data_IF_847427167098
#
_entry.id   IF_847427167098
#
_cell.length_a   1.000
_cell.length_b   1.000
_cell.length_c   1.000
_cell.angle_alpha   90.00
_cell.angle_beta   90.00
_cell.angle_gamma   90.00
#
_symmetry.space_group_name_H-M   'P 1'
#
loop_
_entity.id
_entity.type
_entity.pdbx_description
1 polymer ?
#
# COMPACT_ATOMS: atom_id res chain seq x y z
N UNK A 1 4.35 -47.85 -53.77
CA UNK A 1 4.60 -48.57 -52.18
C UNK A 1 5.55 -47.35 -51.61
N UNK A 2 5.13 -46.04 -51.30
CA UNK A 2 5.64 -45.40 -50.02
C UNK A 2 4.78 -45.37 -49.07
N UNK A 3 4.65 -45.99 -47.98
CA UNK A 3 3.66 -45.27 -46.89
C UNK A 3 4.16 -44.31 -45.18
N UNK A 4 3.32 -43.23 -45.89
CA UNK A 4 4.02 -42.26 -44.81
C UNK A 4 3.44 -42.56 -43.86
N UNK A 5 4.09 -43.21 -42.99
CA UNK A 5 3.34 -43.07 -41.81
C UNK A 5 3.51 -42.12 -40.84
N UNK A 6 2.09 -41.41 -40.54
CA UNK A 6 1.97 -40.01 -39.24
C UNK A 6 2.84 -41.11 -38.11
N UNK A 7 3.76 -40.78 -37.57
CA UNK A 7 3.90 -41.11 -35.62
C UNK A 7 3.22 -40.92 -34.88
N UNK A 8 2.66 -41.29 -33.90
CA UNK A 8 1.68 -40.91 -32.93
C UNK A 8 1.82 -39.60 -32.77
N UNK A 9 0.96 -39.07 -32.16
CA UNK A 9 0.69 -37.75 -31.48
C UNK A 9 0.85 -38.34 -30.28
N UNK A 10 2.14 -37.85 -29.53
CA UNK A 10 1.92 -38.08 -27.71
C UNK A 10 1.00 -37.21 -27.70
N UNK A 11 -0.50 -37.70 -27.26
CA UNK A 11 -1.50 -37.13 -26.75
C UNK A 11 -1.58 -37.74 -25.02
N UNK A 12 -1.01 -36.55 -24.40
CA UNK A 12 -1.17 -36.76 -22.66
C UNK A 12 -0.53 -37.74 -21.88
N UNK A 13 0.79 -37.23 -21.98
CA UNK A 13 1.33 -37.54 -20.48
C UNK A 13 0.82 -36.82 -19.28
N UNK A 14 0.68 -37.60 -18.63
CA UNK A 14 -0.55 -37.39 -17.04
C UNK A 14 0.75 -36.23 -16.91
N UNK A 15 -0.18 -34.60 -17.16
CA UNK A 15 0.51 -33.81 -16.45
C UNK A 15 -0.31 -34.11 -14.65
N UNK A 16 0.64 -34.71 -13.73
CA UNK A 16 0.46 -34.81 -12.42
C UNK A 16 0.10 -33.68 -11.26
N UNK A 17 -1.52 -33.91 -11.10
CA UNK A 17 -1.35 -32.90 -10.09
C UNK A 17 -0.61 -32.53 -8.92
N UNK A 18 0.61 -32.66 -8.78
CA UNK A 18 1.65 -32.13 -8.50
C UNK A 18 2.65 -31.17 -8.80
N UNK A 19 2.60 -31.77 -10.53
CA UNK A 19 3.54 -30.86 -11.01
C UNK A 19 2.66 -29.29 -11.50
N UNK A 20 1.13 -29.39 -11.34
CA UNK A 20 0.24 -28.12 -11.39
C UNK A 20 0.54 -27.39 -10.31
N UNK A 21 0.15 -27.67 -8.93
CA UNK A 21 0.69 -27.43 -8.07
C UNK A 21 1.87 -26.96 -7.56
N UNK A 22 3.16 -27.31 -7.90
CA UNK A 22 4.56 -26.89 -8.01
C UNK A 22 4.53 -25.99 -8.44
N UNK A 23 4.06 -25.94 -9.85
CA UNK A 23 3.72 -24.44 -10.62
C UNK A 23 3.24 -23.43 -10.16
N UNK A 24 1.73 -23.53 -9.29
CA UNK A 24 1.25 -22.71 -8.83
C UNK A 24 2.26 -21.99 -7.40
N UNK A 25 2.59 -22.77 -7.01
CA UNK A 25 3.24 -22.17 -5.78
C UNK A 25 4.52 -21.70 -5.66
N UNK A 26 5.32 -22.10 -6.92
CA UNK A 26 6.34 -21.13 -7.74
C UNK A 26 6.12 -19.67 -8.22
N UNK A 27 4.85 -19.56 -8.98
CA UNK A 27 4.16 -18.75 -9.25
C UNK A 27 3.68 -17.51 -8.15
N UNK A 28 3.47 -17.94 -7.01
CA UNK A 28 2.73 -17.39 -6.06
C UNK A 28 3.82 -16.54 -5.36
N UNK A 29 5.73 -17.81 -5.10
CA UNK A 29 6.52 -17.16 -4.78
C UNK A 29 7.16 -15.89 -5.32
N UNK A 30 7.13 -16.29 -7.12
CA UNK A 30 7.56 -15.20 -7.60
C UNK A 30 6.97 -14.02 -7.47
N UNK A 31 5.09 -13.72 -7.24
CA UNK A 31 4.63 -12.64 -7.62
C UNK A 31 4.83 -12.30 -6.03
N UNK A 32 5.30 -13.14 -4.66
CA UNK A 32 5.53 -12.52 -3.25
C UNK A 32 6.96 -11.44 -3.48
N UNK A 33 8.21 -12.37 -4.09
CA UNK A 33 9.41 -11.40 -4.51
C UNK A 33 9.38 -10.60 -5.44
N UNK A 34 8.20 -10.29 -6.25
CA UNK A 34 8.09 -9.28 -7.12
C UNK A 34 7.76 -8.00 -6.03
N UNK A 35 6.49 -8.26 -5.23
CA UNK A 35 6.27 -7.71 -3.61
C UNK A 35 7.20 -6.87 -3.20
N UNK A 36 7.86 -7.81 -2.54
CA UNK A 36 8.94 -7.33 -2.10
C UNK A 36 10.04 -6.48 -2.57
N UNK A 37 10.32 -6.90 -3.62
CA UNK A 37 11.43 -5.83 -4.36
C UNK A 37 10.94 -4.65 -4.58
N UNK A 38 9.45 -4.61 -5.29
CA UNK A 38 8.51 -3.28 -5.03
C UNK A 38 8.37 -2.20 -3.89
N UNK A 39 8.55 -2.88 -2.65
CA UNK A 39 8.01 -2.44 -1.35
C UNK A 39 9.45 -1.72 -1.35
N UNK A 40 10.62 -2.50 -1.08
CA UNK A 40 12.05 -2.56 -0.57
C UNK A 40 12.05 -0.82 -1.53
N UNK A 41 11.89 -1.24 -2.74
CA UNK A 41 12.50 0.14 -3.53
C UNK A 41 11.87 1.52 -3.47
N UNK A 42 10.60 1.06 -3.26
CA UNK A 42 9.58 2.70 -2.60
C UNK A 42 10.22 2.83 -1.13
N UNK A 43 10.36 1.94 -0.24
CA UNK A 43 10.64 2.44 1.02
C UNK A 43 12.39 2.93 0.78
N UNK A 44 13.11 2.46 -0.01
CA UNK A 44 14.48 3.02 -0.40
C UNK A 44 14.22 4.63 -0.68
N UNK A 45 13.03 5.15 -1.84
CA UNK A 45 12.92 6.56 -2.42
C UNK A 45 12.26 7.59 -1.50
N UNK A 46 11.27 7.06 -0.28
CA UNK A 46 10.63 6.95 1.16
C UNK A 46 11.85 7.82 2.33
N UNK A 47 12.53 6.78 2.24
CA UNK A 47 13.70 6.99 3.29
C UNK A 47 15.19 8.31 2.95
N UNK A 48 15.44 8.69 3.77
CA UNK A 48 16.65 9.21 3.50
C UNK A 48 17.74 8.52 3.07
N UNK A 49 18.84 8.95 2.55
CA UNK A 49 19.51 8.60 1.74
C UNK A 49 20.85 7.77 2.91
N UNK A 50 21.26 8.17 3.69
CA UNK A 50 21.96 7.63 5.45
C UNK A 50 20.96 6.45 5.59
N UNK A 51 19.75 5.98 5.18
CA UNK A 51 19.24 4.85 5.89
C UNK A 51 19.30 3.88 4.48
N UNK A 52 20.24 2.76 5.31
CA UNK A 52 20.52 1.24 4.73
C UNK A 52 19.09 0.58 4.75
N UNK A 53 18.31 0.50 3.31
CA UNK A 53 17.15 -0.85 2.96
C UNK A 53 18.01 -1.78 3.24
N UNK A 54 17.57 -2.65 3.71
CA UNK A 54 18.19 -4.31 4.04
C UNK A 54 17.43 -4.69 2.31
N UNK A 55 18.24 -5.75 1.94
CA UNK A 55 18.05 -6.91 0.70
C UNK A 55 16.73 -7.16 0.92
N UNK A 56 16.08 -7.87 -0.16
CA UNK A 56 14.77 -8.27 -0.41
C UNK A 56 14.43 -9.16 0.70
N UNK A 57 15.36 -10.32 0.89
CA UNK A 57 15.31 -11.58 1.20
C UNK A 57 15.12 -11.24 3.08
N UNK A 58 16.13 -10.01 3.33
CA UNK A 58 16.34 -9.60 5.05
C UNK A 58 15.35 -8.55 5.56
N UNK A 59 14.57 -8.28 4.42
CA UNK A 59 14.07 -7.17 4.99
C UNK A 59 12.42 -7.23 5.84
N UNK A 60 11.70 -8.51 5.77
CA UNK A 60 10.83 -9.19 6.45
C UNK A 60 11.38 -9.05 7.75
N UNK A 61 12.75 -9.76 8.21
CA UNK A 61 12.98 -9.46 9.30
C UNK A 61 13.63 -7.99 9.86
N UNK A 62 14.24 -7.63 9.19
CA UNK A 62 14.61 -6.26 9.40
C UNK A 62 13.27 -5.07 10.06
N UNK A 63 12.09 -5.13 9.13
CA UNK A 63 10.98 -4.51 9.62
C UNK A 63 10.60 -4.78 10.91
N UNK A 64 10.73 -6.33 11.55
CA UNK A 64 10.65 -6.63 12.77
C UNK A 64 10.95 -5.70 13.91
N UNK A 65 11.57 -4.83 14.02
CA UNK A 65 12.67 -4.24 14.72
C UNK A 65 11.82 -2.51 14.62
N UNK A 66 10.72 -2.51 14.05
CA UNK A 66 9.76 -1.31 14.03
C UNK A 66 10.90 0.19 13.68
N UNK A 67 12.14 0.32 13.15
CA UNK A 67 12.96 1.75 12.94
C UNK A 67 12.60 1.87 11.41
N UNK A 68 12.74 1.04 10.51
CA UNK A 68 12.11 1.64 9.17
C UNK A 68 10.68 1.96 9.16
N UNK A 69 9.78 1.03 9.91
CA UNK A 69 8.49 2.01 9.84
C UNK A 69 8.28 3.20 10.66
N UNK A 70 8.72 3.04 11.58
CA UNK A 70 9.00 4.55 12.02
C UNK A 70 9.43 5.84 11.45
N UNK A 71 10.60 5.36 10.23
CA UNK A 71 11.24 6.48 10.23
C UNK A 71 9.99 7.03 8.60
N UNK A 72 9.39 5.85 8.21
CA UNK A 72 8.60 5.69 7.00
C UNK A 72 7.52 6.61 7.76
N UNK A 73 7.22 6.16 9.11
CA UNK A 73 5.68 7.39 9.17
C UNK A 73 6.18 8.54 9.97
N UNK A 74 7.45 8.97 10.09
CA UNK A 74 7.56 10.36 10.09
C UNK A 74 7.63 11.34 8.78
N UNK A 75 7.90 10.35 7.62
CA UNK A 75 7.90 11.00 6.35
C UNK A 75 6.68 11.58 6.33
N UNK A 76 5.50 10.90 6.44
CA UNK A 76 3.96 11.38 5.97
C UNK A 76 3.61 11.94 7.32
N UNK A 77 3.71 11.57 8.47
CA UNK A 77 3.05 12.47 9.62
C UNK A 77 4.24 12.89 10.75
N UNK A 78 5.18 13.32 10.29
CA UNK A 78 5.90 13.89 11.59
C UNK A 78 5.84 14.72 12.88
N UNK A 79 4.61 14.88 12.90
CA UNK A 79 4.02 15.31 14.53
C UNK A 79 3.76 14.00 15.02
N UNK A 80 3.23 13.09 14.25
CA UNK A 80 2.83 11.68 14.91
C UNK A 80 4.30 11.04 15.40
N UNK A 81 4.90 10.85 14.50
CA UNK A 81 6.47 10.58 14.95
C UNK A 81 7.57 11.26 14.71
N UNK A 82 8.06 12.11 15.73
CA UNK A 82 9.02 12.42 15.84
C UNK A 82 10.37 11.38 15.97
N UNK A 83 11.70 11.82 15.00
CA UNK A 83 13.09 11.60 14.69
C UNK A 83 13.60 10.96 16.35
N UNK A 84 13.49 12.01 17.43
CA UNK A 84 13.56 11.89 18.79
C UNK A 84 12.96 10.64 19.19
N UNK A 85 11.95 10.32 18.82
CA UNK A 85 10.65 9.38 19.77
C UNK A 85 11.55 7.97 19.14
N UNK A 86 12.12 7.63 17.99
CA UNK A 86 12.47 6.49 17.58
C UNK A 86 13.46 5.80 18.41
N UNK A 87 13.05 4.79 18.44
CA UNK A 87 13.85 3.92 19.18
C UNK A 87 15.07 3.02 18.62
N UNK A 88 16.72 3.24 19.35
CA UNK A 88 17.35 2.44 18.35
C UNK A 88 17.51 3.01 16.81
N UNK A 89 17.38 4.45 16.60
CA UNK A 89 17.62 4.96 15.33
C UNK A 89 18.24 4.39 14.62
N UNK A 90 19.93 4.32 14.64
CA UNK A 90 20.77 3.53 13.47
C UNK A 90 20.76 2.11 13.88
N UNK A 91 20.05 1.19 14.39
CA UNK A 91 19.75 -0.21 14.71
C UNK A 91 20.76 -0.86 15.06
N UNK A 92 21.69 0.04 15.73
CA UNK A 92 23.24 -0.56 16.59
C UNK A 92 22.56 -1.33 17.46
N UNK A 93 21.78 -1.48 17.87
CA UNK A 93 21.40 -2.51 19.26
C UNK A 93 21.02 -3.73 18.92
N UNK A 94 19.96 -3.60 17.67
CA UNK A 94 19.53 -4.80 16.55
C UNK A 94 20.40 -5.65 16.59
N UNK A 95 21.39 -4.53 15.76
CA UNK A 95 22.71 -5.34 14.97
C UNK A 95 23.64 -6.10 16.34
N UNK A 96 24.10 -5.70 17.02
CA UNK A 96 24.52 -6.02 18.33
C UNK A 96 24.08 -7.22 19.47
N UNK A 97 22.92 -7.14 20.11
CA UNK A 97 21.85 -7.89 20.51
C UNK A 97 21.00 -8.33 20.48
N UNK A 98 20.16 -8.07 19.07
CA UNK A 98 18.85 -8.38 18.79
C UNK A 98 17.67 -7.58 19.35
N UNK A 99 17.08 -7.81 19.22
CA UNK A 99 15.59 -7.16 19.09
C UNK A 99 14.90 -7.14 20.40
N UNK A 100 15.18 -6.01 21.37
CA UNK A 100 14.40 -5.90 22.62
C UNK A 100 13.32 -5.52 22.32
N UNK A 101 12.41 -5.45 23.83
CA UNK A 101 10.91 -5.00 23.77
C UNK A 101 11.01 -3.46 23.31
N UNK A 102 11.54 -2.98 23.63
CA UNK A 102 11.56 -1.23 23.40
C UNK A 102 11.29 -1.01 21.48
N UNK A 103 11.48 -2.03 20.91
CA UNK A 103 11.46 -1.70 19.70
C UNK A 103 9.96 -1.80 19.12
N UNK A 104 9.12 -2.32 19.92
CA UNK A 104 7.73 -2.41 20.04
C UNK A 104 7.29 -0.86 19.53
N UNK A 105 7.52 0.14 20.57
CA UNK A 105 7.51 1.60 20.67
C UNK A 105 7.28 2.75 19.01
N UNK A 106 8.53 1.63 18.83
CA UNK A 106 8.69 1.97 16.84
C UNK A 106 7.76 1.46 15.95
N UNK A 107 7.09 0.03 16.29
CA UNK A 107 6.37 -0.32 15.91
C UNK A 107 4.54 0.59 16.20
N UNK A 108 4.27 0.81 16.96
CA UNK A 108 3.49 1.63 17.68
C UNK A 108 2.89 3.22 17.10
N UNK A 109 4.37 3.96 17.17
CA UNK A 109 5.00 5.09 16.56
C UNK A 109 4.31 4.95 14.94
N UNK A 110 4.59 4.24 14.09
CA UNK A 110 4.35 4.02 12.51
C UNK A 110 2.48 3.75 12.84
N UNK A 111 1.56 2.66 13.71
CA UNK A 111 0.51 2.48 13.67
C UNK A 111 -0.09 3.94 14.01
N UNK A 112 0.36 4.74 14.79
CA UNK A 112 -0.18 5.87 15.15
C UNK A 112 -0.29 6.91 14.13
N UNK A 113 1.11 6.87 13.02
CA UNK A 113 0.87 7.48 12.23
C UNK A 113 0.42 7.11 10.86
N UNK A 114 -0.24 6.09 11.11
CA UNK A 114 -0.93 5.31 9.66
C UNK A 114 -2.46 5.99 9.85
N UNK A 115 -3.00 5.70 11.60
CA UNK A 115 -4.40 6.02 11.99
C UNK A 115 -4.55 7.52 11.29
N UNK A 116 -3.71 8.44 11.27
CA UNK A 116 -3.68 9.70 11.34
C UNK A 116 -3.45 10.45 9.64
N UNK A 117 -2.99 9.23 9.13
CA UNK A 117 -3.53 9.65 7.55
C UNK A 117 -5.07 9.11 7.45
N UNK A 118 -5.61 8.53 7.79
CA UNK A 118 -7.13 7.79 7.80
C UNK A 118 -6.71 6.41 6.79
N UNK A 119 -5.58 5.43 6.88
CA UNK A 119 -5.23 4.10 6.89
C UNK A 119 -6.20 3.48 7.23
N UNK A 120 -6.78 2.48 6.98
CA UNK A 120 -7.84 1.60 6.95
C UNK A 120 -7.31 0.43 8.26
N UNK A 121 -7.62 0.25 9.54
CA UNK A 121 -6.94 -0.32 10.96
C UNK A 121 -6.89 -1.73 10.50
N UNK A 122 -7.66 -2.12 9.64
CA UNK A 122 -8.58 -3.29 8.88
C UNK A 122 -7.25 -3.99 8.54
N UNK A 123 -6.46 -3.20 7.98
CA UNK A 123 -5.08 -3.28 6.56
C UNK A 123 -4.23 -3.52 7.51
N UNK A 124 -3.97 -2.77 8.64
CA UNK A 124 -2.88 -2.87 9.47
C UNK A 124 -2.59 -4.14 10.55
N UNK A 125 -1.27 -4.54 10.37
CA UNK A 125 -1.16 -5.87 10.98
C UNK A 125 -0.80 -5.45 12.91
N UNK A 126 -1.05 -6.44 13.16
CA UNK A 126 -0.83 -6.55 14.72
C UNK A 126 0.17 -6.73 15.06
N UNK A 127 0.62 -5.46 16.11
CA UNK A 127 2.22 -5.38 16.52
C UNK A 127 2.77 -6.38 16.83
N UNK A 128 2.17 -7.57 17.54
CA UNK A 128 2.84 -8.81 18.01
C UNK A 128 3.51 -9.27 16.65
N UNK A 129 2.00 -9.47 15.99
CA UNK A 129 2.76 -10.18 14.37
C UNK A 129 4.24 -9.43 13.79
N UNK A 130 4.39 -8.18 13.57
CA UNK A 130 5.16 -7.36 13.13
C UNK A 130 6.43 -7.98 14.11
N UNK A 131 6.48 -7.71 15.14
CA UNK A 131 7.63 -8.35 16.47
C UNK A 131 8.23 -9.52 15.69
N UNK A 132 7.18 -10.16 15.93
CA UNK A 132 7.50 -11.88 15.87
C UNK A 132 8.07 -12.28 14.57
N UNK A 133 8.09 -11.36 13.71
CA UNK A 133 8.82 -11.43 12.45
C UNK A 133 7.57 -12.01 10.94
N UNK A 134 6.62 -12.33 11.38
CA UNK A 134 5.40 -12.64 10.68
C UNK A 134 4.88 -11.35 9.33
N UNK A 135 6.16 -11.15 8.77
CA UNK A 135 6.06 -9.84 8.47
C UNK A 135 5.45 -10.06 6.84
N UNK A 136 4.57 -10.89 6.56
CA UNK A 136 3.91 -11.37 4.71
C UNK A 136 2.84 -10.24 5.02
N UNK A 137 1.74 -9.83 5.69
CA UNK A 137 1.37 -9.38 5.75
C UNK A 137 1.83 -7.50 5.76
N UNK A 138 2.62 -7.65 6.72
CA UNK A 138 3.38 -5.79 7.02
C UNK A 138 3.74 -5.59 5.47
N UNK A 139 4.54 -6.96 4.42
CA UNK A 139 4.44 -5.96 2.87
C UNK A 139 3.27 -5.97 1.98
N UNK A 140 2.28 -6.79 2.67
CA UNK A 140 0.61 -5.57 1.88
C UNK A 140 0.44 -4.85 2.13
N UNK A 141 0.49 -4.35 3.66
CA UNK A 141 0.06 -3.43 4.49
C UNK A 141 1.50 -2.33 3.75
N UNK A 142 2.59 -2.21 3.56
CA UNK A 142 3.20 -1.06 3.18
C UNK A 142 2.89 -0.91 1.96
N UNK A 143 2.36 -2.14 0.51
CA UNK A 143 1.98 -1.82 -0.47
C UNK A 143 0.83 -1.11 -0.71
N UNK A 144 0.03 -1.35 0.24
CA UNK A 144 -1.49 -0.78 0.00
C UNK A 144 -1.30 0.99 0.97
N UNK A 145 -0.58 0.54 2.21
CA UNK A 145 0.21 2.14 1.91
C UNK A 145 0.79 3.13 1.37
N UNK A 146 1.94 2.54 0.11
CA UNK A 146 2.14 3.33 -1.06
C UNK A 146 1.15 3.87 -1.85
N UNK A 147 0.38 3.08 -2.00
CA UNK A 147 -0.99 3.05 -2.87
C UNK A 147 -1.35 4.49 -2.73
N UNK A 148 -2.09 4.16 -0.74
CA UNK A 148 -2.48 5.58 -0.25
C UNK A 148 -2.09 6.50 0.28
N UNK A 149 -0.57 6.65 0.31
CA UNK A 149 0.07 7.93 0.64
C UNK A 149 0.08 8.88 -0.71
N UNK A 150 0.28 7.97 -2.20
CA UNK A 150 0.45 8.40 -3.39
C UNK A 150 -0.65 8.79 -3.74
N UNK A 151 -2.02 8.71 -3.42
CA UNK A 151 -3.18 9.29 -3.46
C UNK A 151 -3.51 10.26 -2.88
N UNK A 152 -2.66 10.91 -1.40
CA UNK A 152 -2.48 11.98 -0.86
C UNK A 152 -1.33 12.87 -1.26
N UNK A 153 -0.88 13.08 -1.98
CA UNK A 153 0.06 13.85 -2.60
C UNK A 153 1.19 13.29 -1.92
N UNK A 154 1.47 12.07 -0.65
CA UNK A 154 2.62 12.73 0.89
C UNK A 154 4.24 12.19 -0.09
N UNK A 155 3.81 10.58 -0.93
CA UNK A 155 4.72 9.96 -0.96
C UNK A 155 4.60 9.78 -2.34
N UNK A 156 6.61 9.55 -3.02
CA UNK A 156 6.23 8.81 -4.43
C UNK A 156 5.32 7.35 -4.61
N UNK A 157 5.30 7.18 -6.01
CA UNK A 157 4.00 6.03 -6.72
C UNK A 157 5.28 4.66 -6.41
N UNK A 158 4.49 3.83 -6.00
CA UNK A 158 5.25 2.52 -5.75
C UNK A 158 5.13 1.75 -7.48
N UNK A 159 6.60 2.05 -8.01
CA UNK A 159 6.55 1.03 -8.89
C UNK A 159 5.94 -0.46 -9.04
N UNK A 160 5.65 -0.86 -10.77
CA UNK A 160 5.02 -2.17 -10.64
C UNK A 160 6.18 -2.58 -11.61
N UNK A 161 7.11 -3.88 -10.66
CA UNK A 161 8.21 -4.51 -11.38
C UNK A 161 7.87 -5.97 -11.65
N UNK A 162 6.81 -6.43 -12.12
CA UNK A 162 5.76 -7.49 -12.32
C UNK A 162 6.64 -7.61 -13.71
N UNK A 163 7.52 -8.53 -13.99
CA UNK A 163 7.88 -9.24 -14.91
C UNK A 163 9.11 -8.48 -15.95
N UNK A 164 10.00 -7.74 -14.25
CA UNK A 164 11.43 -6.74 -15.01
C UNK A 164 12.20 -7.41 -14.26
N UNK A 165 12.24 -8.21 -13.43
CA UNK A 165 12.99 -9.07 -12.49
C UNK A 165 13.32 -10.55 -12.46
N UNK A 166 14.39 -10.95 -12.92
CA UNK A 166 14.93 -12.97 -12.30
C UNK A 166 15.12 -12.75 -10.84
N UNK A 167 14.70 -13.66 -10.86
CA UNK A 167 15.11 -14.03 -9.37
C UNK A 167 15.56 -15.58 -9.79
N UNK A 168 16.28 -15.57 -8.55
CA UNK A 168 17.33 -16.84 -8.51
C UNK A 168 16.20 -18.19 -8.26
N UNK A 169 16.64 -19.23 -8.38
CA UNK A 169 15.83 -20.30 -8.01
C UNK A 169 15.97 -20.63 -6.38
N UNK A 170 17.51 -19.98 -5.65
CA UNK A 170 17.54 -20.22 -4.52
C UNK A 170 16.44 -19.31 -3.71
N UNK A 171 16.42 -18.38 -4.13
CA UNK A 171 15.41 -16.77 -3.47
C UNK A 171 14.07 -17.74 -3.73
N UNK A 172 13.69 -18.03 -4.56
CA UNK A 172 12.30 -18.98 -5.32
C UNK A 172 11.72 -19.96 -4.28
N UNK A 173 12.93 -20.24 -3.52
CA UNK A 173 12.91 -21.61 -2.50
C UNK A 173 12.46 -21.30 -1.20
N UNK A 174 13.31 -20.12 -0.91
CA UNK A 174 13.50 -19.70 0.32
C UNK A 174 12.29 -19.25 0.55
N UNK A 175 11.47 -18.68 -0.18
CA UNK A 175 10.54 -17.88 -0.20
C UNK A 175 9.02 -19.25 -0.07
N UNK A 176 9.11 -19.91 -1.00
CA UNK A 176 8.18 -21.42 -0.81
C UNK A 176 8.27 -21.82 0.12
N UNK A 177 9.10 -21.90 0.73
CA UNK A 177 9.48 -22.59 2.36
C UNK A 177 8.63 -21.55 3.47
N UNK A 178 9.08 -20.64 3.30
CA UNK A 178 8.37 -19.08 4.25
C UNK A 178 6.62 -19.09 4.00
N UNK A 179 6.40 -19.56 2.73
CA UNK A 179 5.00 -18.88 2.33
C UNK A 179 4.23 -20.66 2.87
N UNK A 180 5.01 -21.45 2.49
CA UNK A 180 4.29 -22.73 3.68
C UNK A 180 3.77 -23.02 4.85
N UNK A 181 4.88 -22.40 5.77
CA UNK A 181 4.98 -22.02 7.53
C UNK A 181 3.28 -20.72 7.51
N UNK A 182 3.18 -20.33 6.43
CA UNK A 182 2.46 -18.90 6.57
C UNK A 182 1.08 -19.51 6.42
N UNK A 183 -0.13 -19.42 7.32
CA UNK A 183 -1.67 -19.75 7.38
C UNK A 183 -2.54 -18.78 5.99
N UNK A 184 -1.56 -17.70 6.05
CA UNK A 184 -2.36 -16.81 4.92
C UNK A 184 -1.17 -16.00 4.21
N UNK A 185 -1.44 -16.11 3.09
CA UNK A 185 -1.24 -15.23 2.06
C UNK A 185 -2.13 -14.27 1.23
N UNK A 186 -2.78 -13.15 1.65
CA UNK A 186 -3.75 -12.51 1.08
C UNK A 186 -3.40 -12.45 -0.92
N UNK A 187 -4.58 -12.75 -1.08
CA UNK A 187 -4.64 -12.53 -2.59
C UNK A 187 -4.42 -10.73 -2.91
N UNK A 188 -3.28 -10.37 -3.28
CA UNK A 188 -3.12 -8.66 -4.15
C UNK A 188 -4.76 -8.18 -3.90
N UNK A 189 -5.71 -8.68 -4.80
CA UNK A 189 -6.93 -7.80 -5.11
C UNK A 189 -7.75 -7.86 -3.96
N UNK A 190 -7.52 -8.91 -2.56
CA UNK A 190 -8.43 -8.60 -1.77
C UNK A 190 -7.39 -7.36 -0.30
N UNK A 191 -6.75 -7.05 -0.27
CA UNK A 191 -5.76 -6.53 0.21
C UNK A 191 -6.25 -4.84 -0.52
N UNK A 192 -6.21 -4.85 -1.52
CA UNK A 192 -6.55 -3.77 -2.52
C UNK A 192 -7.87 -3.04 -2.65
N UNK A 193 -8.96 -4.49 -2.33
CA UNK A 193 -9.90 -4.26 -2.52
C UNK A 193 -10.57 -4.18 -1.37
N UNK A 194 -10.32 -4.79 -0.01
CA UNK A 194 -10.38 -3.53 1.26
C UNK A 194 -10.46 -2.16 1.51
N UNK A 195 -9.61 -1.40 0.73
CA UNK A 195 -9.29 -0.53 0.63
C UNK A 195 -10.47 0.30 -0.16
N UNK A 196 -10.64 -0.48 -1.31
CA UNK A 196 -11.86 0.41 -2.39
C UNK A 196 -13.21 -0.08 -1.36
N UNK A 197 -13.08 -1.21 -0.45
CA UNK A 197 -14.62 -1.66 -0.06
C UNK A 197 -15.30 -1.11 0.58
N UNK A 198 -14.35 -0.08 1.98
CA UNK A 198 -15.12 0.75 3.15
C UNK A 198 -16.33 1.71 2.44
N UNK A 199 -17.09 1.73 3.03
CA UNK A 199 -18.14 2.90 3.47
C UNK A 199 -17.27 3.26 4.43
N UNK A 200 -16.54 4.73 3.67
CA UNK A 200 -16.18 5.97 4.70
C UNK A 200 -18.06 6.11 5.43
N UNK A 201 -18.08 6.37 7.14
CA UNK A 201 -19.19 6.94 7.24
C UNK A 201 -19.06 8.26 7.31
N UNK A 202 -19.24 8.73 5.75
CA UNK A 202 -19.30 10.19 5.21
C UNK A 202 -20.23 10.68 6.32
N UNK A 203 -19.91 11.66 6.56
CA UNK A 203 -21.29 12.20 7.83
C UNK A 203 -22.54 12.35 6.59
N UNK A 204 -23.22 11.81 7.09
CA UNK A 204 -24.73 12.29 6.36
C UNK A 204 -25.44 13.30 6.79
N UNK A 205 -25.12 13.76 7.67
CA UNK A 205 -25.40 15.11 7.93
C UNK A 205 -26.21 16.17 6.73
N UNK A 206 -27.37 15.98 6.50
CA UNK A 206 -28.00 16.67 4.87
C UNK A 206 -27.74 18.38 5.76
N UNK A 207 -27.28 18.53 6.87
CA UNK A 207 -26.54 20.06 6.58
C UNK A 207 -25.30 20.64 6.44
N UNK A 208 -24.58 19.46 6.45
CA UNK A 208 -23.07 19.35 5.86
C UNK A 208 -23.21 19.56 4.42
N UNK A 209 -24.01 18.86 3.73
CA UNK A 209 -24.39 18.87 2.57
C UNK A 209 -24.99 19.79 1.97
N UNK A 210 -26.06 19.90 2.27
CA UNK A 210 -26.54 21.59 2.31
C UNK A 210 -25.17 22.92 1.96
N UNK A 211 -24.54 22.27 3.11
CA UNK A 211 -23.58 23.63 3.13
C UNK A 211 -22.81 23.68 1.65
N UNK A 212 -22.38 22.75 1.50
CA UNK A 212 -21.47 22.01 0.47
C UNK A 212 -22.13 22.85 -0.73
N UNK A 213 -23.77 22.60 -1.09
CA UNK A 213 -24.21 23.00 -2.28
C UNK A 213 -24.55 24.49 -2.27
N UNK A 214 -24.44 24.79 -1.19
CA UNK A 214 -24.50 26.34 -1.01
C UNK A 214 -22.64 26.69 -1.67
N UNK A 215 -21.66 26.50 -1.09
CA UNK A 215 -20.54 26.38 -1.20
C UNK A 215 -20.26 26.45 -2.71
N UNK A 216 -20.90 24.97 -3.36
CA UNK A 216 -20.75 25.06 -4.98
C UNK A 216 -21.69 25.82 -5.88
N UNK A 217 -22.14 26.37 -5.50
CA UNK A 217 -23.28 27.67 -6.09
C UNK A 217 -22.51 29.18 -5.42
N UNK A 218 -21.70 29.22 -4.94
CA UNK A 218 -21.74 30.77 -4.13
C UNK A 218 -19.53 30.67 -5.02
N UNK A 219 -19.42 29.97 -5.13
CA UNK A 219 -18.20 29.59 -5.97
C UNK A 219 -17.17 29.49 -4.86
N UNK A 220 -17.39 29.05 -3.46
CA UNK A 220 -16.16 29.50 -2.33
C UNK A 220 -15.66 28.04 -1.79
N UNK A 221 -14.63 28.74 -2.54
CA UNK A 221 -13.25 27.40 -2.34
C UNK A 221 -12.96 27.29 -0.81
N UNK A 222 -12.77 28.35 -0.02
CA UNK A 222 -12.62 28.08 1.39
C UNK A 222 -13.71 27.17 2.23
N UNK A 223 -15.01 28.06 2.11
CA UNK A 223 -16.00 27.04 2.50
C UNK A 223 -15.73 25.73 2.47
N UNK A 224 -15.77 25.90 0.77
CA UNK A 224 -15.78 24.14 0.29
C UNK A 224 -15.04 23.59 0.91
N UNK A 225 -13.37 23.68 1.12
CA UNK A 225 -12.48 23.14 1.68
C UNK A 225 -12.32 22.68 3.28
N UNK A 226 -13.04 23.57 4.09
CA UNK A 226 -13.56 23.44 5.30
C UNK A 226 -14.85 22.38 5.36
N UNK A 227 -15.36 22.41 4.65
CA UNK A 227 -16.73 22.02 4.74
C UNK A 227 -16.30 19.83 4.20
N UNK A 228 -15.56 20.09 2.88
CA UNK A 228 -14.71 18.32 2.92
C UNK A 228 -13.92 18.26 4.16
N UNK A 229 -13.27 18.46 4.53
CA UNK A 229 -12.76 18.21 5.65
C UNK A 229 -13.58 17.93 7.13
N UNK A 230 -14.39 18.95 7.12
CA UNK A 230 -15.68 18.25 8.22
C UNK A 230 -15.85 16.95 7.87
N UNK A 231 -16.39 16.72 6.73
CA UNK A 231 -17.54 15.72 6.10
C UNK A 231 -16.59 14.56 6.36
N UNK A 232 -15.13 14.98 6.36
CA UNK A 232 -14.41 13.31 6.17
C UNK A 232 -14.09 12.58 4.54
N UNK A 233 -14.21 13.57 3.93
CA UNK A 233 -14.09 12.75 2.80
C UNK A 233 -12.43 12.57 2.87
N UNK A 234 -11.89 11.70 1.69
CA UNK A 234 -10.90 11.35 1.75
C UNK A 234 -9.69 11.92 0.47
N UNK A 235 -8.86 12.15 0.76
CA UNK A 235 -8.05 12.78 -0.77
C UNK A 235 -8.25 14.08 -0.99
N UNK A 236 -8.82 15.19 0.01
CA UNK A 236 -9.13 16.36 -0.48
C UNK A 236 -7.94 16.85 0.04
N UNK A 237 -7.56 17.65 -1.02
CA UNK A 237 -6.16 19.09 -1.33
C UNK A 237 -6.65 20.13 -1.68
N UNK A 238 -5.81 21.31 -1.39
CA UNK A 238 -6.29 22.73 -1.24
C UNK A 238 -5.53 23.10 -2.11
N UNK A 239 -4.55 22.18 -2.77
CA UNK A 239 -4.43 23.15 -4.53
C UNK A 239 -5.04 22.64 -5.26
N UNK A 240 -6.05 21.62 -5.37
CA UNK A 240 -7.15 21.24 -6.50
C UNK A 240 -8.34 21.49 -6.29
N UNK A 241 -8.49 22.71 -5.27
CA UNK A 241 -9.99 22.82 -4.33
C UNK A 241 -10.96 23.30 -5.70
N UNK A 242 -10.13 24.68 -6.73
CA UNK A 242 -10.71 24.83 -7.41
C UNK A 242 -11.31 23.73 -8.96
N UNK A 243 -10.35 23.27 -8.92
CA UNK A 243 -11.20 21.76 -9.86
C UNK A 243 -11.79 21.24 -9.20
N UNK A 244 -12.32 21.15 -7.84
CA UNK A 244 -12.98 20.51 -7.46
C UNK A 244 -14.59 20.97 -7.54
N UNK A 245 -14.34 22.40 -7.38
CA UNK A 245 -15.41 23.46 -7.24
C UNK A 245 -15.59 23.28 -8.84
N UNK A 246 -15.37 23.58 -9.83
CA UNK A 246 -15.47 23.06 -11.35
C UNK A 246 -16.28 21.42 -11.35
N UNK A 247 -15.56 20.34 -10.84
CA UNK A 247 -16.26 19.08 -11.11
C UNK A 247 -17.56 18.74 -10.83
N UNK A 248 -17.52 19.35 -9.61
CA UNK A 248 -18.76 19.24 -8.62
C UNK A 248 -19.74 20.19 -8.63
N UNK A 249 -19.80 21.08 -9.69
CA UNK A 249 -20.46 22.36 -10.15
C UNK A 249 -21.33 21.50 -11.36
N UNK A 250 -20.26 20.68 -12.26
CA UNK A 250 -20.54 20.63 -13.43
C UNK A 250 -21.83 18.98 -13.12
N UNK A 251 -21.75 18.46 -12.08
CA UNK A 251 -22.53 17.49 -11.51
C UNK A 251 -24.16 17.43 -11.60
N UNK A 252 -25.15 17.69 -12.20
CA UNK A 252 -26.54 17.93 -12.00
C UNK A 252 -27.48 17.03 -11.71
N UNK A 253 -26.83 16.05 -11.23
CA UNK A 253 -27.47 14.97 -10.82
C UNK A 253 -27.13 14.83 -9.26
N UNK A 254 -28.22 14.77 -8.57
CA UNK A 254 -28.19 14.72 -6.81
C UNK A 254 -26.96 14.51 -6.59
N UNK A 255 -26.26 15.30 -5.75
CA UNK A 255 -24.71 15.26 -5.60
C UNK A 255 -25.14 14.14 -4.03
N UNK A 256 -24.09 13.20 -4.11
CA UNK A 256 -24.28 11.81 -2.53
C UNK A 256 -23.19 12.11 -2.49
N UNK A 257 -22.51 12.00 -1.23
CA UNK A 257 -21.66 11.30 -0.33
C UNK A 257 -20.64 10.85 -1.29
N UNK A 258 -21.07 9.25 -1.74
CA UNK A 258 -20.45 8.70 -2.94
C UNK A 258 -20.23 9.21 -4.01
N UNK A 259 -20.97 10.30 -4.39
CA UNK A 259 -20.72 10.80 -5.90
C UNK A 259 -19.59 12.05 -5.89
N UNK A 260 -19.45 12.89 -4.41
CA UNK A 260 -18.31 13.49 -3.99
C UNK A 260 -17.34 13.05 -3.70
N UNK A 261 -17.06 11.93 -3.03
CA UNK A 261 -15.97 10.95 -2.71
C UNK A 261 -15.39 10.54 -4.28
N UNK A 262 -15.97 10.28 -5.39
CA UNK A 262 -15.36 9.99 -6.20
C UNK A 262 -14.94 10.49 -7.24
N UNK A 263 -15.78 12.19 -7.55
CA UNK A 263 -15.22 13.04 -8.11
C UNK A 263 -14.03 13.70 -7.32
N UNK A 264 -13.60 13.98 -6.28
CA UNK A 264 -12.36 14.16 -5.52
C UNK A 264 -11.30 12.86 -5.75
N UNK A 265 -11.89 11.33 -6.16
CA UNK A 265 -10.83 10.47 -6.87
C UNK A 265 -10.59 10.74 -7.78
N UNK A 266 -12.22 10.84 -8.52
CA UNK A 266 -11.50 11.02 -10.33
C UNK A 266 -10.73 12.19 -10.83
N UNK A 267 -10.45 13.55 -10.35
CA UNK A 267 -9.98 14.58 -10.08
C UNK A 267 -8.42 14.49 -9.84
N UNK A 268 -8.15 14.01 -8.47
CA UNK A 268 -6.86 13.85 -8.27
C UNK A 268 -6.14 13.09 -9.07
N UNK A 269 -6.93 11.75 -9.94
CA UNK A 269 -6.79 10.92 -10.69
C UNK A 269 -6.28 11.18 -11.87
N UNK A 270 -6.73 12.38 -13.05
CA UNK A 270 -6.92 12.70 -14.15
C UNK A 270 -5.53 13.61 -14.34
N UNK A 271 -5.26 13.87 -12.86
CA UNK A 271 -4.14 15.05 -12.96
C UNK A 271 -2.77 13.94 -12.58
N UNK A 272 -2.78 12.91 -12.51
CA UNK A 272 -1.77 11.51 -12.70
C UNK A 272 -1.56 11.30 -14.00
N UNK A 273 -2.31 11.62 -15.18
CA UNK A 273 -2.04 11.30 -16.97
C UNK A 273 -0.86 12.48 -17.25
N UNK A 274 -0.88 13.98 -16.95
CA UNK A 274 -0.62 14.93 -17.77
C UNK A 274 0.67 15.58 -17.51
N UNK A 275 1.20 15.73 -16.06
CA UNK A 275 2.38 16.45 -15.86
C UNK A 275 3.73 15.63 -15.44
N UNK A 276 4.11 14.13 -15.60
CA UNK A 276 5.15 13.56 -15.01
C UNK A 276 5.71 12.55 -16.75
N UNK A 277 5.84 13.01 -17.77
CA UNK A 277 6.32 13.19 -19.12
C UNK A 277 7.19 14.32 -19.20
N UNK A 278 7.54 15.43 -18.46
CA UNK A 278 8.58 15.79 -18.68
C UNK A 278 9.45 15.36 -17.24
#
# INVERSE_FOLDING_TARGET
MTSNGIGPIDLAAPRSADSMDEKRETRRARDYLCRLHEVRTWLAQCLPEDCEVPSVLDLEQNLSNGVLLARLGHGFAPEEVPLSRIYDFDQKKYKSVGKGYQHTDNIMHWRRAMLSVHFPEIVIPETVDIYEGRNIQTIFCLYALAIHLFRLRKMPSIRNQTGNVDFSAEEIEAIKDRLKNSKYVPSLHEATGALAKRKVDLSTDEAIFAAIQKAIKENDAETLLELLVKARYLYVDSALIGRYLEALGTENGGLSSKSIQKIICEVNGRFISFSQLM
#
